data_IF_705394641055
#
_entry.id   IF_705394641055
#
_cell.length_a   1.000
_cell.length_b   1.000
_cell.length_c   1.000
_cell.angle_alpha   90.00
_cell.angle_beta   90.00
_cell.angle_gamma   90.00
#
_symmetry.space_group_name_H-M   'P 1'
#
loop_
_entity.id
_entity.type
_entity.pdbx_description
1 polymer ?
#
# COMPACT_ATOMS: atom_id res chain seq x y z
N UNK A 1 -28.80 9.62 3.03
CA UNK A 1 -29.08 8.23 2.54
C UNK A 1 -28.70 7.75 4.07
N UNK A 2 -29.44 6.29 4.38
CA UNK A 2 -28.85 5.48 5.28
C UNK A 2 -27.92 4.84 5.59
N UNK A 3 -27.08 4.92 6.51
CA UNK A 3 -25.52 4.14 6.56
C UNK A 3 -25.12 2.78 6.12
N UNK A 4 -26.01 2.03 5.90
CA UNK A 4 -25.82 0.63 4.95
C UNK A 4 -25.66 0.47 3.71
N UNK A 5 -26.32 1.63 3.08
CA UNK A 5 -26.66 1.74 1.57
C UNK A 5 -25.17 2.64 1.25
N UNK A 6 -24.47 2.76 1.95
CA UNK A 6 -23.19 3.59 2.02
C UNK A 6 -22.28 2.67 2.04
N UNK A 7 -22.02 1.78 3.11
CA UNK A 7 -21.48 0.10 3.67
C UNK A 7 -21.37 -0.36 2.12
N UNK A 8 -22.25 -0.90 1.75
CA UNK A 8 -22.73 -1.78 0.61
C UNK A 8 -21.78 -1.53 -0.61
N UNK A 9 -21.61 0.31 -0.69
CA UNK A 9 -21.26 0.75 -2.08
C UNK A 9 -19.40 0.45 -1.87
N UNK A 10 -19.41 0.65 -0.29
CA UNK A 10 -17.77 1.11 -0.10
C UNK A 10 -17.24 -0.23 -0.30
N UNK A 11 -18.18 -1.56 -0.16
CA UNK A 11 -17.75 -2.59 -0.11
C UNK A 11 -17.13 -3.38 -1.74
N UNK A 12 -18.30 -2.90 -2.49
CA UNK A 12 -18.24 -3.27 -4.14
C UNK A 12 -17.20 -2.16 -4.85
N UNK A 13 -16.81 -1.03 -4.40
CA UNK A 13 -15.52 -0.08 -5.16
C UNK A 13 -14.40 -0.55 -4.62
N UNK A 14 -14.13 -0.84 -3.38
CA UNK A 14 -13.05 -1.30 -2.44
C UNK A 14 -12.54 -2.71 -3.75
N UNK A 15 -13.18 -3.67 -3.70
CA UNK A 15 -13.13 -4.56 -4.10
C UNK A 15 -12.99 -4.57 -5.86
N UNK A 16 -13.77 -3.58 -6.31
CA UNK A 16 -13.17 -3.60 -8.05
C UNK A 16 -12.03 -1.73 -8.41
N UNK A 17 -11.72 -1.11 -7.32
CA UNK A 17 -10.87 -0.57 -7.34
C UNK A 17 -9.64 -0.76 -6.85
N UNK A 18 -9.52 -0.16 -5.45
CA UNK A 18 -8.61 -0.26 -4.48
C UNK A 18 -8.92 0.09 -2.76
N UNK A 19 -8.30 -0.62 -1.60
CA UNK A 19 -8.88 -0.24 -0.49
C UNK A 19 -8.30 1.37 -0.18
N UNK A 20 -7.32 2.07 -0.90
CA UNK A 20 -7.21 3.18 -0.92
C UNK A 20 -7.37 3.99 -2.02
N UNK A 21 -8.16 5.49 -1.88
CA UNK A 21 -8.61 5.74 -3.03
C UNK A 21 -7.39 7.03 -3.68
N UNK A 22 -6.75 7.17 -4.39
CA UNK A 22 -5.86 7.70 -5.41
C UNK A 22 -6.49 9.38 -5.41
N UNK A 23 -5.52 10.08 -5.87
CA UNK A 23 -5.67 11.72 -6.18
C UNK A 23 -4.09 11.80 -6.86
N UNK A 24 -4.34 12.70 -8.09
CA UNK A 24 -3.77 13.40 -8.63
C UNK A 24 -2.30 14.06 -7.80
N UNK A 25 -2.27 14.36 -6.62
CA UNK A 25 -1.46 14.88 -5.61
C UNK A 25 -0.07 13.41 -4.89
N UNK A 26 -1.10 12.92 -4.88
CA UNK A 26 -0.58 11.60 -4.60
C UNK A 26 0.30 10.70 -5.57
N UNK A 27 -0.64 10.51 -6.53
CA UNK A 27 0.14 9.91 -8.00
C UNK A 27 1.55 10.85 -8.02
N UNK A 28 1.91 11.92 -8.34
CA UNK A 28 2.69 13.19 -8.34
C UNK A 28 4.16 12.82 -7.22
N UNK A 29 3.24 12.57 -6.05
CA UNK A 29 4.45 12.56 -5.03
C UNK A 29 5.38 10.83 -5.44
N UNK A 30 4.34 9.81 -5.40
CA UNK A 30 4.95 8.47 -5.98
C UNK A 30 5.60 8.44 -6.54
N UNK A 31 5.70 9.10 -8.03
CA UNK A 31 6.34 9.43 -9.02
C UNK A 31 7.81 9.89 -9.05
N UNK A 32 8.26 10.59 -8.22
CA UNK A 32 8.99 11.02 -7.69
C UNK A 32 9.92 10.30 -7.16
N UNK A 33 9.64 8.92 -6.68
CA UNK A 33 10.60 7.85 -6.07
C UNK A 33 10.73 6.08 -6.24
N UNK A 34 10.30 6.76 -7.78
CA UNK A 34 10.72 5.12 -8.63
C UNK A 34 12.61 5.04 -8.71
N UNK A 35 12.69 3.48 -8.68
CA UNK A 35 12.08 2.73 -9.22
C UNK A 35 10.99 1.97 -8.02
N UNK A 36 10.00 1.20 -8.38
CA UNK A 36 9.15 1.25 -7.02
C UNK A 36 9.56 -0.39 -6.74
N UNK A 37 8.74 -1.05 -5.61
CA UNK A 37 7.96 -2.78 -5.56
C UNK A 37 7.12 -2.48 -4.56
N UNK A 38 5.74 -2.75 -4.68
CA UNK A 38 4.62 -2.61 -4.46
C UNK A 38 4.23 -4.27 -4.15
N UNK A 39 4.43 -4.39 -2.30
CA UNK A 39 3.84 -5.83 -1.84
C UNK A 39 2.42 -5.57 -1.16
N UNK A 40 1.49 -6.57 -1.33
CA UNK A 40 0.32 -6.87 -1.34
C UNK A 40 -0.76 -6.28 -2.39
N UNK A 41 0.15 -5.64 -3.55
CA UNK A 41 -0.72 -4.60 -4.12
C UNK A 41 -1.91 -4.93 -4.88
N UNK A 42 -2.95 -6.55 -4.49
CA UNK A 42 -4.10 -6.77 -4.83
C UNK A 42 -4.09 -7.26 -6.30
N UNK A 43 -4.64 -6.05 -7.30
CA UNK A 43 -4.82 -6.01 -8.59
C UNK A 43 -3.70 -5.43 -8.84
N UNK A 44 -3.47 -4.42 -8.73
CA UNK A 44 -2.66 -3.24 -9.30
C UNK A 44 -3.12 -1.91 -9.56
N UNK A 45 -4.14 -1.59 -9.08
CA UNK A 45 -5.25 -0.77 -9.44
C UNK A 45 -4.06 0.78 -9.40
N UNK A 46 -3.11 1.13 -8.12
CA UNK A 46 -2.28 2.13 -7.72
C UNK A 46 -1.15 1.96 -9.03
N UNK A 47 -0.59 0.85 -9.14
CA UNK A 47 0.54 0.71 -10.21
C UNK A 47 0.26 1.06 -11.39
N UNK A 48 -1.49 0.92 -11.85
CA UNK A 48 -2.04 1.28 -13.57
C UNK A 48 -1.84 2.54 -13.43
N UNK A 49 -2.14 3.10 -12.47
CA UNK A 49 -2.11 4.84 -12.74
C UNK A 49 -0.67 5.15 -12.46
N UNK A 50 0.35 4.77 -12.38
CA UNK A 50 1.54 5.20 -12.24
C UNK A 50 2.13 4.65 -13.59
N UNK A 51 2.12 5.57 -14.65
CA UNK A 51 3.38 5.40 -15.64
C UNK A 51 5.16 5.64 -15.24
N UNK A 52 5.20 5.03 -14.38
CA UNK A 52 7.10 4.81 -13.88
C UNK A 52 7.22 2.92 -13.76
N UNK A 53 8.53 2.72 -13.31
CA UNK A 53 9.16 1.47 -12.98
C UNK A 53 8.47 1.37 -12.07
N UNK A 54 7.42 0.57 -11.64
CA UNK A 54 6.79 -0.67 -10.40
C UNK A 54 6.81 -2.18 -10.82
N UNK A 55 7.39 -2.89 -9.88
CA UNK A 55 7.05 -4.35 -9.81
C UNK A 55 5.63 -4.26 -8.60
N UNK A 56 4.86 -5.08 -8.93
CA UNK A 56 3.32 -6.08 -8.29
C UNK A 56 3.89 -7.01 -7.68
N UNK A 57 3.96 -7.22 -6.59
CA UNK A 57 3.38 -8.50 -5.70
C UNK A 57 2.18 -8.93 -4.83
N UNK A 58 1.46 -9.93 -4.82
CA UNK A 58 0.30 -9.89 -3.93
C UNK A 58 0.36 -11.61 -3.66
N UNK A 59 0.11 -12.12 -2.53
CA UNK A 59 0.55 -13.78 -2.01
C UNK A 59 -0.47 -14.54 -2.63
N UNK A 60 -2.17 -13.81 -3.35
CA UNK A 60 -2.75 -14.70 -3.82
C UNK A 60 -3.83 -13.78 -4.97
N UNK A 61 -2.95 -13.21 -6.05
CA UNK A 61 -3.12 -12.58 -7.08
C UNK A 61 -4.37 -12.62 -7.72
N UNK A 62 -4.83 -14.28 -8.25
CA UNK A 62 -5.64 -15.21 -8.72
C UNK A 62 -6.82 -15.28 -7.43
N UNK A 63 -6.94 -15.38 -6.55
CA UNK A 63 -7.68 -15.97 -5.30
C UNK A 63 -7.97 -14.80 -4.20
N UNK A 64 -7.43 -13.43 -3.89
CA UNK A 64 -8.01 -12.62 -3.01
C UNK A 64 -8.45 -12.45 -2.76
N UNK A 65 -9.50 -12.55 -1.91
CA UNK A 65 -11.11 -12.28 -1.30
C UNK A 65 -11.13 -11.21 -1.69
N UNK A 66 -10.65 -10.01 -0.86
CA UNK A 66 -10.53 -9.02 -0.71
C UNK A 66 -10.78 -7.88 -2.07
N UNK A 67 -10.16 -8.67 -3.28
CA UNK A 67 -10.50 -7.69 -4.28
C UNK A 67 -11.53 -8.69 -5.68
N UNK A 68 -12.00 -7.86 -6.75
CA UNK A 68 -12.90 -8.96 -8.05
C UNK A 68 -11.83 -9.56 -8.77
N UNK A 69 -12.13 -10.59 -9.59
CA UNK A 69 -11.10 -10.92 -10.23
C UNK A 69 -10.86 -10.18 -11.80
N UNK A 70 -9.63 -10.62 -11.89
CA UNK A 70 -9.09 -9.63 -13.20
C UNK A 70 -7.75 -8.65 -12.77
N UNK A 71 -7.30 -7.83 -13.45
CA UNK A 71 -6.04 -6.84 -13.18
C UNK A 71 -5.64 -6.00 -14.25
N UNK A 72 -5.83 -4.64 -13.29
CA UNK A 72 -4.80 -3.85 -13.84
C UNK A 72 -3.80 -3.38 -14.19
N UNK A 73 -2.73 -4.13 -13.61
CA UNK A 73 -1.41 -4.05 -13.79
C UNK A 73 -0.67 -5.52 -13.74
N UNK A 74 -0.11 -5.68 -14.26
CA UNK A 74 0.70 -7.48 -13.98
C UNK A 74 0.94 -7.45 -12.93
N UNK A 75 0.41 -8.24 -11.72
CA UNK A 75 1.16 -8.62 -10.73
C UNK A 75 1.72 -10.48 -10.36
N UNK A 76 2.25 -10.49 -10.11
CA UNK A 76 2.97 -11.67 -9.79
C UNK A 76 2.53 -12.16 -8.38
N UNK A 77 2.56 -13.55 -8.67
CA UNK A 77 2.69 -14.01 -6.99
C UNK A 77 3.46 -14.10 -5.89
N UNK A 78 3.51 -13.53 -4.92
CA UNK A 78 4.71 -13.31 -3.97
C UNK A 78 4.49 -12.69 -2.94
N UNK A 79 5.36 -12.25 -1.92
CA UNK A 79 5.38 -11.11 -0.64
C UNK A 79 6.15 -10.63 -0.28
N UNK A 80 7.01 -10.63 1.08
CA UNK A 80 8.28 -9.59 1.60
C UNK A 80 9.17 -10.21 1.15
N UNK A 81 9.15 -11.86 1.02
CA UNK A 81 10.51 -12.33 0.00
C UNK A 81 11.08 -11.93 -1.24
N UNK A 82 10.23 -10.93 -1.89
CA UNK A 82 10.35 -10.93 -3.25
C UNK A 82 11.83 -9.77 -2.98
N UNK A 83 11.06 -8.86 -2.13
CA UNK A 83 12.29 -7.34 -1.86
C UNK A 83 13.57 -8.04 -1.54
N UNK A 84 13.92 -8.59 -1.20
CA UNK A 84 15.27 -9.11 -1.39
C UNK A 84 16.05 -9.19 -2.43
N UNK A 85 15.46 -9.73 -3.42
CA UNK A 85 15.47 -9.57 -5.04
C UNK A 85 15.62 -7.84 -5.67
N UNK A 86 15.02 -7.23 -5.24
CA UNK A 86 14.87 -5.64 -5.66
C UNK A 86 15.42 -4.88 -4.73
N UNK A 87 17.05 -5.01 -4.02
CA UNK A 87 17.05 -4.21 -3.02
C UNK A 87 17.35 -2.47 -3.26
N UNK A 88 17.57 -1.87 -4.75
CA UNK A 88 17.43 -0.91 -5.51
C UNK A 88 16.12 -0.24 -5.44
N UNK A 89 14.89 -0.66 -5.01
CA UNK A 89 13.89 -0.02 -5.58
C UNK A 89 13.18 0.47 -4.10
N UNK A 90 12.31 1.68 -4.09
CA UNK A 90 11.32 2.09 -3.15
C UNK A 90 10.28 1.11 -3.00
N UNK A 91 10.49 1.02 -1.53
CA UNK A 91 9.51 0.17 -0.88
C UNK A 91 7.61 1.01 -0.98
N UNK A 92 6.55 -0.03 -1.62
CA UNK A 92 5.27 0.92 -1.62
C UNK A 92 4.76 -0.37 -1.03
N UNK A 93 3.79 -0.01 0.15
CA UNK A 93 2.41 -0.84 0.49
C UNK A 93 1.25 0.21 0.60
N UNK A 94 0.49 -0.33 -0.11
CA UNK A 94 -1.14 0.26 -0.07
C UNK A 94 -2.09 -0.50 0.52
N UNK A 95 -2.55 -0.38 1.68
CA UNK A 95 -3.29 -0.83 2.20
C UNK A 95 -3.37 -2.10 2.86
N UNK A 96 -1.96 -2.18 3.75
CA UNK A 96 -1.60 -3.65 3.81
C UNK A 96 -2.67 -4.30 5.19
N UNK A 97 -2.95 -5.53 4.84
CA UNK A 97 -3.80 -6.32 5.40
C UNK A 97 -3.67 -6.13 6.96
N UNK A 98 -5.19 -5.67 7.37
CA UNK A 98 -5.16 -5.24 9.11
C UNK A 98 -4.84 -6.28 10.17
N UNK A 99 -3.78 -6.24 10.90
CA UNK A 99 -3.46 -7.50 11.88
C UNK A 99 -2.80 -8.42 11.15
N UNK A 100 -1.48 -8.04 10.54
CA UNK A 100 -0.81 -9.58 9.61
C UNK A 100 0.28 -9.00 9.57
N UNK A 101 1.38 -9.55 9.45
CA UNK A 101 2.46 -9.44 9.72
C UNK A 101 3.28 -8.94 8.15
N UNK A 102 2.34 -8.95 6.77
CA UNK A 102 3.01 -8.26 6.02
C UNK A 102 3.96 -7.30 5.66
N UNK A 103 2.77 -6.23 6.67
CA UNK A 103 3.81 -5.13 6.65
C UNK A 103 4.81 -5.12 7.62
N UNK A 104 5.09 -5.31 8.52
CA UNK A 104 6.25 -5.44 9.33
C UNK A 104 7.26 -6.50 8.98
N UNK A 105 7.38 -7.72 7.96
CA UNK A 105 7.77 -8.60 7.30
C UNK A 105 8.31 -8.04 6.35
N UNK A 106 7.73 -7.00 5.97
CA UNK A 106 8.70 -6.01 4.26
C UNK A 106 9.43 -5.22 5.31
N UNK A 107 9.15 -4.47 6.20
CA UNK A 107 10.31 -3.67 6.83
C UNK A 107 11.30 -4.25 7.53
N UNK A 108 11.16 -5.36 7.91
CA UNK A 108 12.30 -6.66 8.40
C UNK A 108 12.95 -7.34 7.27
N UNK A 109 12.82 -7.24 6.28
CA UNK A 109 14.27 -7.36 5.27
C UNK A 109 14.15 -6.23 3.76
N UNK A 110 13.28 -5.26 4.18
CA UNK A 110 13.68 -4.15 3.17
C UNK A 110 15.09 -3.63 3.35
N UNK A 111 15.98 -3.51 2.67
CA UNK A 111 17.34 -2.38 3.07
C UNK A 111 17.10 -1.36 2.84
N UNK A 112 16.71 -0.88 1.67
CA UNK A 112 16.70 0.43 1.15
C UNK A 112 15.81 1.26 2.11
N UNK A 113 15.98 2.69 1.85
CA UNK A 113 16.06 4.05 2.98
C UNK A 113 14.47 4.99 2.54
N UNK A 114 13.78 4.46 1.39
CA UNK A 114 12.22 5.37 1.44
C UNK A 114 11.22 4.17 1.57
N UNK A 115 10.57 4.65 2.39
CA UNK A 115 8.91 3.48 2.23
C UNK A 115 7.90 4.67 1.66
N UNK A 116 7.34 4.21 0.63
CA UNK A 116 5.81 4.47 0.72
C UNK A 116 4.46 3.85 1.07
N UNK A 117 4.01 4.69 2.41
CA UNK A 117 2.70 3.92 2.71
C UNK A 117 1.22 4.49 2.85
N UNK A 118 0.46 3.64 2.70
CA UNK A 118 -0.64 4.31 2.07
C UNK A 118 -1.71 3.46 2.98
N UNK A 119 -2.74 4.18 3.98
CA UNK A 119 -3.46 3.47 5.19
C UNK A 119 -3.67 4.32 5.75
N UNK A 120 -4.38 4.15 7.42
CA UNK A 120 -4.31 4.71 8.37
C UNK A 120 -3.17 4.56 9.31
N UNK A 121 -3.57 5.64 10.09
CA UNK A 121 -2.07 5.75 11.30
C UNK A 121 -2.12 4.72 12.02
N UNK A 122 -1.12 4.60 12.92
CA UNK A 122 -0.69 4.15 13.94
C UNK A 122 -2.16 3.86 14.75
N UNK A 123 -2.50 2.29 15.40
CA UNK A 123 -3.85 2.15 15.86
C UNK A 123 -5.34 1.92 14.74
N UNK A 124 -5.14 2.21 13.28
CA UNK A 124 -6.25 1.79 12.73
C UNK A 124 -6.39 0.86 11.99
N UNK A 125 -7.08 0.63 10.59
CA UNK A 125 -7.22 -0.50 10.31
C UNK A 125 -6.16 -1.35 9.20
N UNK A 126 -4.85 -0.91 9.07
CA UNK A 126 -4.06 -0.91 8.54
C UNK A 126 -2.68 -1.61 9.13
N UNK A 127 -2.16 -2.84 8.60
CA UNK A 127 -0.99 -3.31 9.01
C UNK A 127 -1.10 -3.78 10.45
N UNK A 128 -0.03 -4.35 11.66
CA UNK A 128 0.13 -5.12 12.75
C UNK A 128 0.48 -3.47 13.58
N UNK A 129 0.88 -4.07 14.43
CA UNK A 129 1.31 -3.45 15.93
C UNK A 129 2.84 -2.92 15.48
N UNK A 130 3.73 -4.23 15.10
CA UNK A 130 5.29 -4.63 14.70
C UNK A 130 5.16 -3.26 13.94
N UNK A 131 4.66 -3.46 12.77
CA UNK A 131 4.77 -2.44 11.61
C UNK A 131 4.88 -0.90 12.33
N UNK A 132 4.09 -0.51 13.13
CA UNK A 132 3.97 1.08 13.85
C UNK A 132 4.94 1.27 14.81
N UNK A 133 5.63 0.02 15.13
CA UNK A 133 6.38 0.39 16.19
C UNK A 133 8.29 0.49 15.59
N UNK A 134 8.25 -0.58 14.40
CA UNK A 134 9.43 -0.51 13.75
C UNK A 134 9.61 0.70 12.96
N UNK A 135 8.10 1.68 12.41
CA UNK A 135 8.19 3.18 12.41
C UNK A 135 8.79 3.88 12.86
N UNK A 136 7.97 3.49 14.35
CA UNK A 136 8.74 5.12 15.32
C UNK A 136 10.23 4.53 15.77
N UNK A 137 10.59 3.60 15.45
CA UNK A 137 11.88 3.60 16.00
C UNK A 137 12.99 3.64 15.05
N UNK A 138 12.94 3.93 13.75
CA UNK A 138 14.24 3.62 13.14
C UNK A 138 13.11 4.58 11.63
N UNK A 139 12.17 5.21 11.25
CA UNK A 139 12.06 5.76 10.17
C UNK A 139 11.19 7.24 10.55
N UNK A 140 12.01 8.38 9.31
CA UNK A 140 10.92 9.17 9.51
C UNK A 140 10.35 9.97 8.92
N UNK A 141 9.05 10.52 9.15
CA UNK A 141 7.92 11.20 8.49
C UNK A 141 8.45 12.24 7.51
N UNK A 142 8.70 12.04 5.95
CA UNK A 142 9.42 12.87 5.32
C UNK A 142 8.43 14.14 4.69
N UNK A 143 7.12 13.10 4.35
CA UNK A 143 5.85 13.61 3.76
C UNK A 143 4.61 12.92 4.42
N UNK A 144 3.42 13.68 4.18
CA UNK A 144 2.22 13.36 4.43
C UNK A 144 1.19 14.20 3.39
N UNK A 145 0.14 13.40 2.53
CA UNK A 145 -0.59 13.74 1.75
C UNK A 145 -1.76 13.49 1.98
N UNK A 146 -2.79 13.92 2.58
CA UNK A 146 -4.68 13.58 2.71
C UNK A 146 -5.14 13.01 1.60
N UNK A 147 -5.52 11.97 1.48
CA UNK A 147 -6.18 11.51 0.63
C UNK A 147 -7.90 11.98 0.30
N UNK A 148 -8.59 11.62 -0.83
CA UNK A 148 -10.16 10.91 -0.66
C UNK A 148 -10.02 9.86 0.37
N UNK A 149 -11.05 9.49 0.87
CA UNK A 149 -11.46 8.42 2.01
C UNK A 149 -12.75 7.67 1.71
N UNK A 150 -12.88 6.38 1.95
CA UNK A 150 -14.05 5.50 1.71
C UNK A 150 -14.50 6.57 3.44
N UNK A 151 -15.58 5.74 3.08
CA UNK A 151 -16.78 6.41 4.39
C UNK A 151 -16.25 5.57 5.44
N UNK A 152 -15.71 5.92 6.34
CA UNK A 152 -15.20 5.49 7.54
C UNK A 152 -14.23 4.92 7.81
N UNK A 153 -13.14 5.28 6.77
CA UNK A 153 -11.97 5.35 6.84
C UNK A 153 -11.37 6.62 6.83
N UNK A 154 -9.69 6.65 7.34
CA UNK A 154 -9.20 7.40 7.39
C UNK A 154 -7.66 7.54 6.81
N UNK A 155 -7.46 7.10 5.55
CA UNK A 155 -6.23 6.57 4.63
C UNK A 155 -5.69 8.25 4.63
N UNK A 156 -4.28 7.96 4.34
CA UNK A 156 -3.36 8.80 4.36
C UNK A 156 -2.52 8.28 3.55
N UNK A 157 -1.52 9.20 2.78
CA UNK A 157 -0.27 8.46 1.62
C UNK A 157 0.86 9.54 2.47
N UNK A 158 1.74 8.62 3.07
CA UNK A 158 2.60 8.97 4.12
C UNK A 158 4.55 8.64 3.02
N UNK A 159 5.38 9.46 3.38
CA UNK A 159 6.90 8.76 2.46
C UNK A 159 7.39 8.93 3.97
N UNK A 160 7.73 8.00 4.50
CA UNK A 160 9.21 7.93 5.18
C UNK A 160 10.52 7.61 4.38
N UNK A 161 11.24 7.92 5.39
CA UNK A 161 12.84 8.08 4.98
C UNK A 161 13.60 7.53 6.56
N UNK A 162 14.63 6.66 6.10
CA UNK A 162 15.50 6.54 7.05
C UNK A 162 17.11 6.56 6.51
N UNK A 163 18.32 6.71 7.84
CA UNK A 163 19.01 6.35 7.40
C UNK A 163 19.71 5.25 6.45
N UNK A 164 20.75 5.65 5.53
CA UNK A 164 20.81 4.57 4.48
C UNK A 164 22.19 3.61 5.33
#
# INVERSE_FOLDING_TARGET
MPYDALDDRRMVLTKKYAWAIPNDTALSAIRSQTPLIEIGAGKGYWASLLDVDIICYDIAPDGNRWCDPGYYYPVAKGGPEQILAHPDRTLMLCWPPYNNSMASECLKVYTGNVLIYIGEGGGGCTGDSDFWNLIQESWEEEDYLVLPQWCGLHDGLYIFKRDA
#
